data_IF_460266719178
#
_entry.id   IF_460266719178
#
_cell.length_a   1.000
_cell.length_b   1.000
_cell.length_c   1.000
_cell.angle_alpha   90.00
_cell.angle_beta   90.00
_cell.angle_gamma   90.00
#
_symmetry.space_group_name_H-M   'P 1'
#
loop_
_entity.id
_entity.type
_entity.pdbx_description
1 polymer ?
#
# COMPACT_ATOMS: atom_id res chain seq x y z
N UNK A 1 33.61 11.47 -28.91
CA UNK A 1 32.21 12.15 -29.27
C UNK A 1 31.64 13.48 -28.93
N UNK A 2 31.65 13.61 -28.01
CA UNK A 2 31.48 15.20 -27.16
C UNK A 2 32.37 16.24 -27.57
N UNK A 3 33.70 16.11 -27.49
CA UNK A 3 34.86 16.85 -27.93
C UNK A 3 34.55 17.51 -29.35
N UNK A 4 34.50 17.14 -29.99
CA UNK A 4 34.38 17.16 -32.05
C UNK A 4 32.99 18.42 -31.76
N UNK A 5 31.82 17.83 -31.34
CA UNK A 5 30.63 18.53 -31.27
C UNK A 5 30.84 20.04 -30.98
N UNK A 6 31.61 20.01 -29.64
CA UNK A 6 31.98 21.27 -28.61
C UNK A 6 32.94 22.16 -29.64
N UNK A 7 33.86 21.99 -30.49
CA UNK A 7 35.03 22.21 -31.10
C UNK A 7 33.90 22.83 -32.45
N UNK A 8 32.96 22.16 -33.00
CA UNK A 8 32.48 22.64 -34.55
C UNK A 8 31.52 23.84 -34.23
N UNK A 9 30.83 23.69 -32.82
CA UNK A 9 30.17 24.69 -32.09
C UNK A 9 31.18 25.99 -32.20
N UNK A 10 32.34 26.00 -31.53
CA UNK A 10 32.97 27.06 -31.47
C UNK A 10 33.37 28.06 -32.55
N UNK A 11 33.69 27.12 -33.78
CA UNK A 11 33.69 27.43 -35.08
C UNK A 11 33.14 27.87 -35.88
N UNK A 12 31.73 27.35 -36.01
CA UNK A 12 30.93 27.81 -36.25
C UNK A 12 29.75 29.11 -35.80
N UNK A 13 30.15 29.46 -34.50
CA UNK A 13 29.72 30.39 -34.05
C UNK A 13 30.41 31.70 -34.34
N UNK A 14 32.17 31.65 -34.39
CA UNK A 14 32.65 32.52 -34.23
C UNK A 14 32.80 33.11 -36.38
N UNK A 15 32.34 31.72 -37.26
CA UNK A 15 31.60 32.27 -38.28
C UNK A 15 30.55 33.50 -38.69
N UNK A 16 29.81 33.14 -37.55
CA UNK A 16 28.22 33.51 -37.31
C UNK A 16 27.27 32.68 -37.94
N UNK A 17 27.45 31.92 -38.55
CA UNK A 17 26.44 30.86 -39.55
C UNK A 17 25.20 30.16 -38.47
N UNK A 18 23.75 30.42 -38.82
CA UNK A 18 23.02 29.53 -37.78
C UNK A 18 23.31 28.21 -38.16
N UNK A 19 23.84 27.62 -37.04
CA UNK A 19 23.58 26.06 -36.86
C UNK A 19 22.48 25.23 -36.30
N UNK A 20 21.26 26.30 -35.36
CA UNK A 20 20.42 25.47 -34.79
C UNK A 20 18.93 25.22 -35.83
N UNK A 21 18.41 24.19 -35.81
CA UNK A 21 17.50 23.61 -36.68
C UNK A 21 16.10 24.51 -35.90
N UNK A 22 15.36 25.91 -37.08
CA UNK A 22 14.53 26.48 -36.35
C UNK A 22 13.19 25.41 -35.39
N UNK A 23 12.21 26.11 -35.11
CA UNK A 23 11.51 25.03 -34.32
C UNK A 23 10.20 25.52 -35.24
N UNK A 24 10.06 26.08 -35.65
CA UNK A 24 8.77 26.32 -37.17
C UNK A 24 9.40 25.67 -38.54
N UNK A 25 10.53 25.21 -38.49
CA UNK A 25 11.17 24.56 -39.67
C UNK A 25 10.41 22.89 -40.45
N UNK A 26 9.50 22.60 -40.66
CA UNK A 26 8.73 21.76 -41.40
C UNK A 26 9.63 20.87 -42.35
N UNK A 27 10.72 20.35 -42.39
CA UNK A 27 11.46 19.19 -43.97
C UNK A 27 11.24 18.00 -42.99
N UNK A 28 11.51 17.43 -44.11
CA UNK A 28 11.64 15.66 -44.27
C UNK A 28 13.17 15.56 -42.95
N UNK A 29 12.45 14.71 -42.01
CA UNK A 29 13.77 14.32 -41.07
C UNK A 29 13.95 12.90 -41.42
N UNK A 30 15.01 12.57 -40.97
CA UNK A 30 15.67 10.62 -41.33
C UNK A 30 14.93 9.83 -40.76
N UNK A 31 13.87 9.92 -39.61
CA UNK A 31 12.85 9.01 -39.09
C UNK A 31 11.68 9.93 -39.58
N UNK A 32 10.79 9.28 -39.83
CA UNK A 32 8.95 9.15 -40.00
C UNK A 32 9.05 9.59 -38.14
N UNK A 33 7.74 10.33 -38.22
CA UNK A 33 7.18 10.98 -36.95
C UNK A 33 6.37 9.67 -36.50
N UNK A 34 5.78 8.96 -37.21
CA UNK A 34 5.08 7.72 -36.78
C UNK A 34 6.45 6.55 -36.23
N UNK A 35 7.13 6.67 -36.56
CA UNK A 35 8.19 5.94 -35.67
C UNK A 35 8.68 6.48 -34.64
N UNK A 36 9.20 7.97 -34.21
CA UNK A 36 9.42 8.60 -33.22
C UNK A 36 8.39 8.59 -32.35
N UNK A 37 6.86 8.44 -32.54
CA UNK A 37 5.82 8.29 -31.50
C UNK A 37 5.84 6.77 -30.91
N UNK A 38 6.36 5.69 -32.14
CA UNK A 38 6.55 4.40 -31.01
C UNK A 38 7.68 4.35 -30.29
N UNK A 39 8.65 4.82 -30.68
CA UNK A 39 10.08 4.97 -29.79
C UNK A 39 9.28 5.47 -28.50
N UNK A 40 9.22 7.05 -28.05
CA UNK A 40 8.35 7.53 -27.28
C UNK A 40 7.38 6.91 -26.49
N UNK A 41 6.38 5.78 -27.27
CA UNK A 41 5.38 4.84 -26.65
C UNK A 41 6.34 4.02 -25.71
N UNK A 42 7.32 3.29 -26.21
CA UNK A 42 8.16 2.43 -25.21
C UNK A 42 8.87 3.08 -24.46
N UNK A 43 9.45 4.28 -24.18
CA UNK A 43 10.20 5.02 -23.23
C UNK A 43 9.07 5.21 -21.99
N UNK A 44 7.94 5.60 -22.61
CA UNK A 44 6.94 6.31 -21.56
C UNK A 44 6.36 5.08 -20.43
N UNK A 45 6.27 3.77 -21.58
CA UNK A 45 5.89 2.43 -20.69
C UNK A 45 7.16 1.97 -19.86
N UNK A 46 8.43 2.16 -20.32
CA UNK A 46 9.63 1.43 -19.35
C UNK A 46 9.34 2.80 -18.25
N UNK A 47 9.27 3.98 -18.31
CA UNK A 47 9.12 4.69 -16.98
C UNK A 47 8.54 4.03 -16.41
N UNK A 48 7.17 3.97 -16.35
CA UNK A 48 5.74 3.66 -16.14
C UNK A 48 5.91 1.90 -15.11
N UNK A 49 7.15 1.58 -15.64
CA UNK A 49 7.01 0.01 -15.25
C UNK A 49 8.54 0.03 -14.53
N UNK A 50 8.79 1.01 -14.43
CA UNK A 50 10.37 1.43 -13.86
C UNK A 50 9.33 2.69 -12.10
N UNK A 51 8.67 3.44 -12.34
CA UNK A 51 8.25 3.85 -11.18
C UNK A 51 6.80 2.92 -10.50
N UNK A 52 6.30 2.15 -10.99
CA UNK A 52 5.72 0.78 -10.40
C UNK A 52 6.52 0.21 -9.33
N UNK A 53 7.46 -0.12 -10.32
CA UNK A 53 8.90 -1.46 -9.54
C UNK A 53 8.87 -0.33 -8.06
N UNK A 54 9.23 0.34 -8.11
CA UNK A 54 9.66 1.77 -7.04
C UNK A 54 8.67 1.73 -6.22
N UNK A 55 7.25 2.19 -6.56
CA UNK A 55 6.24 2.34 -5.28
C UNK A 55 6.24 1.21 -4.75
N UNK A 56 6.11 -0.47 -5.18
CA UNK A 56 6.07 -1.61 -4.64
C UNK A 56 6.53 -1.98 -3.84
N UNK A 57 8.12 -1.42 -4.17
CA UNK A 57 9.18 -1.53 -3.52
C UNK A 57 8.95 -1.03 -1.99
N UNK A 58 8.53 0.32 -2.31
CA UNK A 58 8.31 1.21 -1.08
C UNK A 58 7.35 0.45 -0.24
N UNK A 59 6.37 0.16 -0.74
CA UNK A 59 5.27 -0.24 0.23
C UNK A 59 5.70 -1.77 0.88
N UNK A 60 6.59 -2.26 0.17
CA UNK A 60 6.73 -3.63 1.20
C UNK A 60 7.80 -2.69 2.06
N UNK A 61 8.48 -2.03 1.93
CA UNK A 61 9.39 -1.17 3.20
C UNK A 61 8.08 -0.82 4.66
N UNK A 62 7.28 0.18 3.80
CA UNK A 62 6.49 0.92 4.62
C UNK A 62 5.80 -0.50 5.48
N UNK A 63 5.41 -1.23 5.16
CA UNK A 63 4.85 -2.11 5.58
C UNK A 63 5.76 -3.27 6.30
N UNK A 64 6.92 -3.40 6.26
CA UNK A 64 8.27 -4.11 7.00
C UNK A 64 7.84 -3.25 8.50
N UNK A 65 8.16 -1.95 8.05
CA UNK A 65 8.61 -1.15 9.04
C UNK A 65 7.11 -0.23 9.91
N UNK A 66 5.78 -0.69 9.30
CA UNK A 66 4.72 -0.67 10.20
C UNK A 66 4.82 -0.50 11.52
N UNK A 67 4.68 -1.97 11.78
CA UNK A 67 5.05 -2.35 13.47
C UNK A 67 5.92 -1.69 14.45
N UNK A 68 7.09 -1.79 13.41
CA UNK A 68 8.43 -1.21 14.79
C UNK A 68 7.70 1.03 14.57
N UNK A 69 7.58 1.27 13.60
CA UNK A 69 7.31 2.83 13.65
C UNK A 69 5.73 2.84 14.31
N UNK A 70 4.91 1.50 14.28
CA UNK A 70 3.43 1.92 15.61
C UNK A 70 3.80 1.90 17.03
N UNK A 71 5.00 1.01 17.16
CA UNK A 71 5.23 0.51 19.00
C UNK A 71 6.30 1.83 19.00
N UNK A 72 7.18 2.67 18.12
CA UNK A 72 7.85 3.91 18.48
C UNK A 72 6.93 4.66 18.82
N UNK A 73 5.78 5.38 18.09
CA UNK A 73 4.78 6.10 18.22
C UNK A 73 4.38 5.92 19.42
N UNK A 74 3.37 4.81 19.89
CA UNK A 74 3.11 4.45 21.46
C UNK A 74 3.95 4.43 22.18
N UNK A 75 5.39 4.56 22.42
CA UNK A 75 6.22 4.80 23.36
C UNK A 75 6.63 6.21 23.27
N UNK A 76 6.74 6.90 22.09
CA UNK A 76 6.82 8.42 22.21
C UNK A 76 5.35 9.36 22.93
N UNK A 77 4.24 8.56 22.29
CA UNK A 77 3.04 9.07 23.13
C UNK A 77 2.76 8.93 24.81
N UNK A 78 3.73 7.78 25.02
CA UNK A 78 4.10 7.41 26.68
C UNK A 78 5.08 7.95 27.71
N UNK A 79 6.43 8.26 26.57
CA UNK A 79 6.53 9.23 27.44
C UNK A 79 6.62 10.61 28.42
N UNK A 80 5.91 11.69 27.16
CA UNK A 80 5.09 12.86 28.05
C UNK A 80 4.46 12.65 28.82
N UNK A 81 3.24 11.61 28.86
CA UNK A 81 2.60 11.18 30.08
C UNK A 81 3.24 10.88 31.40
N UNK A 82 4.17 10.41 31.22
CA UNK A 82 4.86 9.90 32.19
C UNK A 82 5.49 10.95 32.81
N UNK A 83 6.47 11.94 31.89
CA UNK A 83 7.05 12.62 32.11
C UNK A 83 6.17 13.94 33.24
N UNK A 84 4.85 13.69 32.67
CA UNK A 84 3.99 14.91 33.23
C UNK A 84 3.27 14.26 34.62
N UNK A 85 3.33 13.05 34.81
CA UNK A 85 2.78 12.36 35.91
C UNK A 85 3.91 12.48 37.13
N UNK A 86 5.19 12.20 36.69
CA UNK A 86 6.20 12.36 37.78
C UNK A 86 6.48 14.09 37.77
N UNK A 87 6.55 14.82 37.38
CA UNK A 87 6.31 16.12 37.16
C UNK A 87 5.49 16.68 38.73
N UNK A 88 4.27 16.15 38.40
CA UNK A 88 2.93 16.46 39.08
C UNK A 88 3.21 15.26 40.43
N UNK A 89 3.91 14.18 40.91
CA UNK A 89 4.11 13.39 42.03
C UNK A 89 5.25 14.30 42.47
N UNK A 90 6.05 14.88 42.03
CA UNK A 90 7.61 15.44 42.44
C UNK A 90 6.84 16.95 42.79
N UNK A 91 5.83 17.78 42.30
CA UNK A 91 5.73 18.95 43.23
C UNK A 91 4.79 18.43 44.17
N UNK A 92 4.02 17.33 43.96
CA UNK A 92 2.84 17.22 45.50
C UNK A 92 3.81 16.41 46.57
N UNK A 93 4.71 16.14 46.06
CA UNK A 93 6.22 15.04 47.43
C UNK A 93 6.67 16.58 47.95
N UNK A 94 6.69 17.21 46.90
CA UNK A 94 7.34 19.05 47.57
C UNK A 94 6.24 19.71 48.19
N UNK A 95 4.94 19.82 48.12
CA UNK A 95 4.28 20.08 48.60
C UNK A 95 4.01 20.17 50.34
N UNK A 96 4.18 18.11 49.91
CA UNK A 96 3.94 17.48 51.19
C UNK A 96 5.09 18.12 52.66
N UNK A 97 6.45 18.20 51.92
CA UNK A 97 7.60 18.11 52.48
C UNK A 97 7.52 19.35 52.91
N UNK A 98 6.99 20.72 52.07
CA UNK A 98 7.15 21.91 52.78
C UNK A 98 6.63 22.74 53.73
N UNK A 99 5.52 21.46 54.22
CA UNK A 99 4.74 21.73 55.59
C UNK A 99 3.47 22.48 54.95
N UNK A 100 3.30 22.84 54.25
CA UNK A 100 2.22 23.90 53.51
C UNK A 100 0.70 23.21 54.21
N UNK A 101 -0.19 23.90 55.21
CA UNK A 101 -1.00 23.04 55.73
C UNK A 101 -1.95 23.26 54.94
N UNK A 102 -2.85 21.48 55.28
CA UNK A 102 -4.10 21.04 54.83
C UNK A 102 -5.56 22.03 55.31
N UNK A 103 -4.91 23.09 54.59
CA UNK A 103 -6.42 23.73 54.32
C UNK A 103 -7.65 23.51 53.86
N UNK A 104 -8.72 23.13 54.78
CA UNK A 104 -10.19 22.64 54.69
C UNK A 104 -10.39 22.79 53.79
N UNK A 105 -10.46 21.95 52.28
CA UNK A 105 -11.42 22.13 51.44
C UNK A 105 -11.31 21.01 50.08
N UNK A 106 -12.36 20.51 50.60
CA UNK A 106 -12.97 19.66 49.19
C UNK A 106 -12.02 18.76 48.16
N UNK A 107 -10.29 18.10 49.35
CA UNK A 107 -9.56 16.93 48.32
C UNK A 107 -10.37 15.92 48.26
N UNK A 108 -10.93 15.41 46.95
CA UNK A 108 -11.55 14.38 46.40
C UNK A 108 -10.94 13.57 46.38
N UNK A 109 -10.14 12.55 47.46
CA UNK A 109 -9.47 11.66 48.15
C UNK A 109 -10.53 10.60 47.37
N UNK A 110 -9.51 10.34 46.59
CA UNK A 110 -9.89 9.08 45.29
C UNK A 110 -8.92 7.82 45.71
N UNK A 111 -9.12 7.31 46.62
CA UNK A 111 -8.27 6.17 46.56
C UNK A 111 -7.60 5.07 45.80
N UNK A 112 -6.73 5.34 45.16
CA UNK A 112 -6.52 4.90 43.97
C UNK A 112 -5.29 3.76 44.21
N UNK A 113 -5.86 3.24 45.19
CA UNK A 113 -5.14 1.77 46.33
C UNK A 113 -6.78 0.59 46.26
N UNK A 114 -7.39 1.10 46.80
CA UNK A 114 -8.68 -0.06 46.23
C UNK A 114 -8.81 -0.90 44.63
N UNK A 115 -8.21 -1.89 45.01
CA UNK A 115 -8.93 -3.11 43.70
C UNK A 115 -9.85 -3.69 43.71
N UNK A 116 -11.07 -2.78 44.06
CA UNK A 116 -12.46 -2.80 43.06
C UNK A 116 -12.11 -2.96 41.96
N UNK A 117 -12.17 -4.02 41.10
CA UNK A 117 -12.18 -4.34 40.01
C UNK A 117 -13.41 -3.92 39.15
N UNK A 118 -13.25 -2.76 38.65
CA UNK A 118 -14.31 -2.21 37.91
C UNK A 118 -15.07 -3.56 37.54
N UNK A 119 -16.34 -3.55 38.01
CA UNK A 119 -17.07 -4.80 37.48
C UNK A 119 -17.75 -3.86 36.17
N UNK A 120 -17.02 -4.18 34.89
CA UNK A 120 -17.92 -4.28 33.69
C UNK A 120 -19.26 -4.76 33.64
N UNK A 121 -20.07 -4.11 33.81
CA UNK A 121 -21.37 -4.37 33.68
C UNK A 121 -21.83 -5.62 32.56
N UNK A 122 -22.31 -6.58 33.26
CA UNK A 122 -22.50 -7.79 32.35
C UNK A 122 -23.89 -7.49 31.36
N UNK A 123 -24.18 -6.23 31.24
CA UNK A 123 -25.15 -5.71 30.30
C UNK A 123 -24.83 -6.46 28.59
N UNK A 124 -25.32 -7.53 28.50
CA UNK A 124 -25.52 -8.35 27.36
C UNK A 124 -26.20 -7.03 26.19
N UNK A 125 -25.64 -6.93 25.29
CA UNK A 125 -25.94 -6.30 24.46
C UNK A 125 -26.86 -7.69 23.77
N UNK A 126 -28.61 -6.54 23.22
CA UNK A 126 -29.58 -7.68 23.23
C UNK A 126 -29.47 -7.97 22.08
N UNK A 127 -29.24 -9.52 21.64
CA UNK A 127 -29.35 -9.79 20.05
C UNK A 127 -28.02 -10.38 19.30
N UNK A 128 -26.73 -10.49 20.31
CA UNK A 128 -25.22 -10.86 20.15
C UNK A 128 -25.20 -11.71 20.68
N UNK A 129 -24.54 -13.13 19.86
CA UNK A 129 -24.55 -14.09 20.56
C UNK A 129 -22.82 -13.90 21.32
N UNK A 130 -22.27 -15.05 22.36
CA UNK A 130 -20.78 -14.73 22.66
C UNK A 130 -20.09 -15.28 21.80
N UNK A 131 -19.08 -14.40 21.43
CA UNK A 131 -17.95 -14.46 20.60
C UNK A 131 -18.58 -13.95 19.05
N UNK A 132 -19.50 -13.10 18.60
CA UNK A 132 -19.84 -12.35 17.11
C UNK A 132 -18.74 -10.88 17.37
N UNK A 133 -18.04 -11.02 16.41
CA UNK A 133 -17.29 -10.07 16.36
C UNK A 133 -17.76 -9.03 14.75
N UNK A 134 -19.10 -9.27 14.68
CA UNK A 134 -19.78 -8.19 13.40
C UNK A 134 -20.83 -7.40 14.34
N UNK A 135 -20.66 -7.37 15.45
CA UNK A 135 -21.39 -5.90 16.63
C UNK A 135 -22.97 -5.76 16.00
N UNK A 136 -24.00 -6.64 15.88
CA UNK A 136 -25.37 -7.00 15.77
C UNK A 136 -25.29 -6.36 13.93
N UNK A 137 -23.97 -6.44 13.20
CA UNK A 137 -24.67 -5.32 11.43
C UNK A 137 -24.95 -6.86 10.88
N UNK A 138 -26.10 -7.29 11.31
CA UNK A 138 -26.59 -8.15 10.40
C UNK A 138 -27.27 -7.77 9.07
N UNK A 139 -26.57 -7.10 8.20
CA UNK A 139 -27.28 -6.52 6.88
C UNK A 139 -28.58 -7.67 7.13
N UNK A 140 -29.93 -6.91 7.23
CA UNK A 140 -31.24 -7.25 6.28
C UNK A 140 -30.68 -6.70 4.90
N UNK A 141 -30.11 -7.33 4.19
CA UNK A 141 -29.81 -7.52 2.67
C UNK A 141 -30.07 -8.82 2.40
N UNK A 142 -30.93 -8.90 1.30
CA UNK A 142 -31.15 -9.90 1.10
C UNK A 142 -30.17 -10.58 0.35
N UNK A 143 -29.99 -12.23 0.79
CA UNK A 143 -29.38 -13.12 -0.11
C UNK A 143 -28.74 -12.69 -1.43
N UNK A 144 -28.74 -11.55 -2.16
CA UNK A 144 -28.28 -12.06 -3.58
C UNK A 144 -26.92 -11.72 -4.06
N UNK A 145 -26.01 -11.19 -3.02
CA UNK A 145 -24.80 -11.59 -3.29
C UNK A 145 -24.03 -12.64 -2.99
N UNK A 146 -25.32 -13.57 -2.48
CA UNK A 146 -24.39 -15.62 -2.00
C UNK A 146 -24.73 -15.88 -3.63
N UNK A 147 -25.64 -15.26 -4.39
CA UNK A 147 -25.99 -15.93 -5.60
C UNK A 147 -25.38 -15.68 -6.56
N UNK A 148 -24.88 -14.68 -7.08
CA UNK A 148 -23.76 -14.36 -7.85
C UNK A 148 -22.33 -15.22 -7.79
N UNK A 149 -21.92 -15.08 -6.34
CA UNK A 149 -20.28 -16.06 -5.64
C UNK A 149 -21.19 -17.80 -6.01
N UNK A 150 -22.18 -18.19 -6.13
CA UNK A 150 -22.82 -19.41 -5.74
C UNK A 150 -22.63 -19.65 -7.79
N UNK A 151 -23.14 -18.64 -8.33
CA UNK A 151 -23.33 -18.79 -9.92
C UNK A 151 -21.70 -19.17 -10.63
N UNK A 152 -21.11 -18.05 -9.99
CA UNK A 152 -19.60 -17.78 -10.21
C UNK A 152 -19.03 -18.83 -9.90
N UNK A 153 -18.86 -19.41 -9.18
CA UNK A 153 -18.30 -20.61 -8.30
C UNK A 153 -19.33 -21.87 -9.50
N UNK A 154 -20.13 -22.03 -9.56
CA UNK A 154 -20.45 -23.04 -10.82
C UNK A 154 -20.02 -23.07 -11.61
N UNK A 155 -19.83 -21.63 -12.57
CA UNK A 155 -19.09 -21.51 -13.44
C UNK A 155 -18.39 -22.16 -13.63
N UNK A 156 -17.06 -21.40 -12.25
CA UNK A 156 -15.79 -21.71 -12.45
C UNK A 156 -15.38 -23.05 -12.37
N UNK A 157 -16.19 -24.21 -11.63
CA UNK A 157 -16.04 -25.26 -10.79
C UNK A 157 -16.80 -26.34 -10.94
N UNK A 158 -17.91 -26.02 -11.65
CA UNK A 158 -19.08 -26.91 -12.01
C UNK A 158 -20.16 -27.29 -10.54
N UNK A 159 -21.02 -27.56 -10.69
CA UNK A 159 -22.05 -27.84 -9.50
C UNK A 159 -21.45 -29.00 -8.56
N UNK A 160 -21.14 -28.52 -7.13
CA UNK A 160 -20.60 -29.89 -6.58
C UNK A 160 -19.30 -29.73 -5.81
N UNK A 161 -18.74 -27.90 -6.34
CA UNK A 161 -17.47 -28.32 -5.57
C UNK A 161 -15.93 -28.79 -6.14
N UNK A 162 -14.82 -28.41 -5.86
CA UNK A 162 -13.72 -28.83 -6.66
C UNK A 162 -13.73 -30.09 -7.40
N UNK A 163 -13.91 -29.79 -8.87
CA UNK A 163 -14.20 -30.69 -9.86
C UNK A 163 -12.85 -29.76 -10.78
N UNK A 164 -11.82 -29.27 -10.38
CA UNK A 164 -10.59 -28.95 -10.70
C UNK A 164 -9.91 -29.87 -11.29
N UNK A 165 -10.01 -30.29 -12.77
CA UNK A 165 -8.45 -30.31 -14.05
C UNK A 165 -9.34 -30.93 -14.95
N UNK A 166 -9.62 -29.24 -15.52
CA UNK A 166 -9.90 -29.06 -16.90
C UNK A 166 -8.43 -28.49 -17.58
N UNK A 167 -7.51 -28.81 -17.16
CA UNK A 167 -6.31 -28.92 -18.40
C UNK A 167 -5.18 -29.96 -17.69
N UNK A 168 -5.85 -31.41 -18.17
CA UNK A 168 -4.60 -32.56 -17.58
C UNK A 168 -4.37 -32.99 -19.43
N UNK A 169 -3.33 -33.28 -19.18
CA UNK A 169 -2.99 -34.02 -20.54
C UNK A 169 -3.39 -35.32 -20.83
N UNK A 170 -4.76 -35.61 -21.44
CA UNK A 170 -5.41 -37.11 -21.13
C UNK A 170 -4.04 -38.27 -21.88
N UNK A 171 -4.12 -39.33 -21.56
CA UNK A 171 -3.20 -40.27 -22.53
C UNK A 171 -3.03 -40.02 -23.91
N UNK A 172 -4.18 -39.65 -24.66
CA UNK A 172 -4.68 -39.63 -26.17
C UNK A 172 -4.31 -38.53 -26.23
N UNK A 173 -4.31 -37.71 -26.21
CA UNK A 173 -3.42 -36.44 -25.89
C UNK A 173 -2.18 -36.25 -25.63
N UNK A 174 -1.04 -37.14 -25.41
CA UNK A 174 -0.07 -36.93 -25.10
C UNK A 174 1.01 -37.37 -26.40
N UNK A 175 -0.02 -38.51 -27.14
CA UNK A 175 0.96 -38.58 -28.37
C UNK A 175 0.31 -38.25 -30.05
N UNK A 176 -0.52 -36.88 -29.59
CA UNK A 176 -1.34 -36.41 -31.12
C UNK A 176 -0.55 -35.03 -31.50
N UNK A 177 0.36 -36.02 -32.41
CA UNK A 177 1.71 -34.75 -33.35
C UNK A 177 0.77 -34.40 -34.36
N UNK A 178 -0.50 -34.48 -35.33
CA UNK A 178 -1.12 -33.97 -36.20
C UNK A 178 -1.08 -32.57 -36.82
N UNK A 179 -0.74 -32.06 -35.55
CA UNK A 179 -0.77 -30.23 -35.89
C UNK A 179 0.64 -29.32 -35.72
N UNK A 180 1.80 -30.79 -35.98
CA UNK A 180 3.33 -30.93 -36.44
C UNK A 180 3.46 -30.28 -37.74
N UNK A 181 2.93 -29.29 -38.38
CA UNK A 181 3.42 -28.99 -39.97
C UNK A 181 5.15 -29.00 -40.09
N UNK A 182 5.86 -30.17 -40.11
CA UNK A 182 7.19 -29.84 -40.72
C UNK A 182 7.13 -29.42 -42.21
N UNK A 183 7.59 -28.18 -41.86
CA UNK A 183 7.46 -27.24 -43.35
C UNK A 183 8.63 -28.22 -44.25
N UNK A 184 8.38 -28.43 -45.41
CA UNK A 184 9.36 -28.87 -46.25
C UNK A 184 10.24 -27.64 -46.53
N UNK A 185 11.37 -27.89 -46.03
CA UNK A 185 12.93 -26.96 -46.58
C UNK A 185 13.40 -27.39 -47.73
N UNK A 186 13.66 -25.91 -48.75
CA UNK A 186 13.57 -26.40 -49.59
C UNK A 186 14.70 -27.65 -50.54
#
# INVERSE_FOLDING_TARGET
>A
MRDGTRQAFEKLQAVGIPFLRPPDYYAEMVKSDSHMLKVKGKLLVEKKKIEEAEERKKAREAKKLAKEVQAQKTKERAKPKKEDIESVKKWRKQRQQSGFARGNNEELDLPLDEEKGFERSKKRRTGVAPGDRTRGFKRKVGNEKGRKKREFREAKFGHGGRKGMKKQNTAVSTNDLRGFNIGQIP
#
